data_IF_375508521604
#
_entry.id   IF_375508521604
#
_cell.length_a   1.000
_cell.length_b   1.000
_cell.length_c   1.000
_cell.angle_alpha   90.00
_cell.angle_beta   90.00
_cell.angle_gamma   90.00
#
_symmetry.space_group_name_H-M   'P 1'
#
loop_
_entity.id
_entity.type
_entity.pdbx_description
1 polymer ?
#
# COMPACT_ATOMS: atom_id res chain seq x y z
N UNK A 1 14.24 -0.43 6.11
CA UNK A 1 14.57 -2.09 7.41
C UNK A 1 13.82 -3.55 7.05
N UNK A 2 12.29 -3.11 7.24
CA UNK A 2 11.64 -4.42 7.27
C UNK A 2 11.14 -4.77 5.72
N UNK A 3 11.10 -4.08 4.74
CA UNK A 3 11.13 -4.05 3.05
C UNK A 3 12.60 -5.12 2.84
N UNK A 4 13.34 -5.23 3.55
CA UNK A 4 14.83 -5.58 2.99
C UNK A 4 14.71 -6.85 3.95
N UNK A 5 13.97 -7.41 4.78
CA UNK A 5 13.83 -8.12 5.72
C UNK A 5 12.66 -9.21 5.25
N UNK A 6 11.68 -8.68 4.68
CA UNK A 6 11.04 -9.54 3.58
C UNK A 6 11.12 -10.21 2.50
N UNK A 7 11.71 -9.09 1.48
CA UNK A 7 12.57 -9.63 0.35
C UNK A 7 13.46 -10.38 0.60
N UNK A 8 14.23 -10.48 1.80
CA UNK A 8 14.98 -11.84 1.98
C UNK A 8 14.71 -12.84 2.85
N UNK A 9 13.49 -12.59 3.39
CA UNK A 9 12.74 -13.92 3.84
C UNK A 9 11.78 -14.55 2.59
N UNK A 10 11.63 -13.84 1.75
CA UNK A 10 10.92 -14.61 0.87
C UNK A 10 12.27 -15.09 -0.39
N UNK A 11 13.59 -14.45 -0.35
CA UNK A 11 14.12 -14.81 -1.03
C UNK A 11 14.84 -16.29 -0.44
N UNK A 12 15.14 -16.04 1.25
CA UNK A 12 15.50 -17.38 1.94
C UNK A 12 14.16 -18.55 1.38
N UNK A 13 13.21 -18.47 2.02
CA UNK A 13 11.93 -19.36 1.59
C UNK A 13 12.21 -19.87 -0.03
N UNK A 14 11.97 -18.60 -1.01
CA UNK A 14 12.45 -19.02 -2.29
C UNK A 14 13.70 -20.20 -2.95
N UNK A 15 15.01 -19.76 -1.88
CA UNK A 15 16.27 -20.10 -1.41
C UNK A 15 16.46 -21.48 -1.10
N UNK A 16 15.43 -21.62 -0.03
CA UNK A 16 15.03 -22.88 0.57
C UNK A 16 14.12 -23.58 -0.23
N UNK A 17 13.39 -23.36 -1.50
CA UNK A 17 12.35 -24.39 -1.70
C UNK A 17 13.26 -24.69 -3.40
N UNK A 18 14.10 -23.86 -3.88
CA UNK A 18 15.13 -24.27 -4.65
C UNK A 18 16.15 -24.55 -4.54
N UNK A 19 16.85 -24.79 -3.37
CA UNK A 19 17.81 -25.51 -2.58
C UNK A 19 17.21 -27.36 -2.13
N UNK A 20 15.69 -27.17 -1.76
CA UNK A 20 15.04 -28.16 -1.32
C UNK A 20 14.63 -28.76 -3.13
N UNK A 21 14.24 -28.42 -4.11
CA UNK A 21 14.25 -28.50 -5.27
C UNK A 21 15.61 -29.42 -6.28
N UNK A 22 16.58 -28.12 -5.82
CA UNK A 22 18.11 -28.86 -6.04
C UNK A 22 18.55 -29.48 -5.72
N UNK A 23 18.28 -29.68 -3.93
CA UNK A 23 18.61 -30.76 -3.09
C UNK A 23 18.09 -31.76 -3.44
N UNK A 24 16.55 -31.95 -4.32
CA UNK A 24 15.59 -33.01 -4.74
C UNK A 24 15.96 -33.54 -5.69
N UNK A 25 16.75 -33.04 -6.76
CA UNK A 25 17.76 -32.93 -7.81
C UNK A 25 18.53 -33.84 -7.70
N UNK A 26 19.37 -33.32 -6.94
CA UNK A 26 20.91 -33.14 -6.74
C UNK A 26 21.06 -34.38 -5.55
N UNK A 27 20.38 -34.49 -4.58
CA UNK A 27 20.18 -36.03 -4.15
C UNK A 27 19.90 -36.94 -5.46
N UNK A 28 20.07 -38.14 -5.56
CA UNK A 28 19.22 -38.97 -6.68
C UNK A 28 17.84 -39.30 -6.32
N UNK A 29 16.77 -38.23 -5.77
CA UNK A 29 15.22 -38.88 -5.64
C UNK A 29 14.59 -38.31 -7.39
N UNK A 30 15.38 -37.58 -8.14
CA UNK A 30 14.04 -37.41 -9.03
C UNK A 30 14.53 -38.99 -9.59
N UNK A 31 15.25 -39.31 -10.07
CA UNK A 31 15.87 -40.64 -11.33
C UNK A 31 15.42 -41.62 -10.28
N UNK A 32 15.56 -41.82 -8.21
CA UNK A 32 15.37 -42.78 -7.83
C UNK A 32 13.39 -42.51 -7.22
N UNK A 33 12.96 -41.20 -7.04
CA UNK A 33 11.12 -41.28 -7.26
C UNK A 33 11.18 -42.18 -8.52
N UNK A 34 11.70 -41.63 -9.45
CA UNK A 34 11.35 -42.11 -10.78
C UNK A 34 11.42 -43.69 -10.98
N UNK A 35 12.65 -44.32 -9.78
CA UNK A 35 12.55 -45.68 -9.39
C UNK A 35 11.50 -46.18 -8.39
N UNK A 36 11.32 -45.64 -7.55
CA UNK A 36 10.51 -45.83 -6.49
C UNK A 36 8.73 -45.91 -7.21
N UNK A 37 8.88 -44.85 -8.16
CA UNK A 37 7.95 -45.29 -8.78
C UNK A 37 7.96 -46.05 -10.20
N UNK A 38 8.85 -46.87 -9.96
CA UNK A 38 8.47 -47.92 -10.21
C UNK A 38 8.06 -48.66 -8.92
N UNK A 39 6.69 -48.12 -9.18
CA UNK A 39 5.50 -49.37 -8.35
C UNK A 39 6.16 -51.05 -8.28
N UNK A 40 6.18 -51.42 -7.30
CA UNK A 40 6.47 -52.86 -7.16
C UNK A 40 5.20 -53.34 -8.18
N UNK A 41 6.16 -54.60 -8.87
CA UNK A 41 5.14 -55.08 -9.83
C UNK A 41 3.44 -55.26 -9.20
N UNK A 42 2.30 -54.48 -9.44
CA UNK A 42 1.33 -54.41 -8.63
C UNK A 42 0.60 -55.89 -10.09
N UNK A 43 0.55 -56.63 -10.21
CA UNK A 43 0.25 -57.57 -11.09
C UNK A 43 -1.40 -57.45 -10.77
N UNK A 44 -1.92 -57.19 -12.16
CA UNK A 44 -2.87 -57.40 -12.72
C UNK A 44 -4.12 -56.37 -11.63
N UNK A 45 -4.09 -55.37 -11.86
CA UNK A 45 -5.24 -54.10 -12.18
C UNK A 45 -5.07 -53.00 -12.47
N UNK A 46 -4.90 -52.90 -14.05
CA UNK A 46 -4.36 -51.73 -15.13
C UNK A 46 -5.64 -50.74 -14.49
N UNK A 47 -6.82 -50.83 -14.08
CA UNK A 47 -7.69 -49.46 -13.65
C UNK A 47 -7.81 -49.10 -12.08
N UNK A 48 -7.15 -49.68 -11.35
CA UNK A 48 -6.68 -49.41 -10.34
C UNK A 48 -5.57 -48.59 -9.80
N UNK A 49 -4.59 -48.98 -10.53
CA UNK A 49 -3.13 -48.11 -10.44
C UNK A 49 -3.37 -46.95 -11.08
N UNK A 50 -4.12 -46.67 -12.16
CA UNK A 50 -4.33 -45.79 -12.82
C UNK A 50 -5.29 -44.07 -12.22
N UNK A 51 -6.08 -44.73 -11.35
CA UNK A 51 -7.28 -43.93 -10.27
C UNK A 51 -5.99 -43.77 -8.91
N UNK A 52 -5.05 -44.32 -8.86
CA UNK A 52 -4.19 -43.95 -7.98
C UNK A 52 -3.32 -42.79 -8.10
N UNK A 53 -2.52 -43.01 -9.33
CA UNK A 53 -1.66 -41.82 -9.99
C UNK A 53 -2.61 -40.89 -10.37
N UNK A 54 -3.56 -40.64 -11.12
CA UNK A 54 -4.37 -39.27 -11.58
C UNK A 54 -4.90 -39.04 -9.91
N UNK A 55 -5.49 -39.72 -8.94
CA UNK A 55 -5.55 -38.78 -7.47
C UNK A 55 -4.18 -38.42 -6.93
N UNK A 56 -2.77 -38.85 -7.25
CA UNK A 56 -1.41 -38.53 -6.62
C UNK A 56 -1.44 -37.43 -7.46
N UNK A 57 -1.38 -37.26 -8.66
CA UNK A 57 -1.32 -36.22 -9.48
C UNK A 57 -2.51 -34.58 -8.97
N UNK A 58 -3.08 -35.34 -9.27
CA UNK A 58 -4.56 -34.41 -8.84
C UNK A 58 -4.05 -33.40 -7.25
N UNK A 59 -3.75 -34.38 -6.31
CA UNK A 59 -3.62 -33.63 -4.90
C UNK A 59 -1.90 -33.03 -4.94
N UNK A 60 -1.33 -33.07 -5.56
CA UNK A 60 0.70 -32.27 -6.19
C UNK A 60 -0.02 -31.34 -6.93
N UNK A 61 -1.04 -30.93 -7.81
CA UNK A 61 -1.23 -30.25 -8.46
C UNK A 61 -1.89 -29.01 -7.60
N UNK A 62 -2.99 -29.69 -6.64
CA UNK A 62 -3.57 -28.68 -5.70
C UNK A 62 -2.27 -28.27 -4.80
N UNK A 63 -1.53 -28.70 -4.69
CA UNK A 63 -0.67 -28.60 -3.37
C UNK A 63 -0.11 -27.37 -4.12
N UNK A 64 0.43 -27.08 -5.25
CA UNK A 64 1.36 -26.24 -5.99
C UNK A 64 0.64 -25.06 -6.18
N UNK A 65 -1.20 -25.47 -6.80
CA UNK A 65 -1.57 -24.00 -6.75
C UNK A 65 -1.78 -23.73 -5.46
N UNK A 66 -1.97 -24.09 -3.81
CA UNK A 66 -2.16 -23.51 -2.64
C UNK A 66 -0.74 -22.79 -2.47
N UNK A 67 0.29 -23.51 -2.60
CA UNK A 67 1.61 -22.77 -2.76
C UNK A 67 1.55 -21.53 -3.24
N UNK A 68 0.98 -21.30 -4.42
CA UNK A 68 1.54 -20.14 -4.68
C UNK A 68 -0.10 -19.12 -4.70
N UNK A 69 -1.30 -19.35 -4.79
CA UNK A 69 -2.10 -18.28 -4.18
C UNK A 69 -2.27 -18.13 -3.34
N UNK A 70 -1.45 -18.42 -1.97
CA UNK A 70 -1.42 -17.53 -0.48
C UNK A 70 -0.94 -16.38 -0.38
N UNK A 71 0.81 -16.81 -0.95
CA UNK A 71 1.75 -15.68 -1.11
C UNK A 71 0.93 -14.73 -2.14
N UNK A 72 0.61 -14.47 -3.35
CA UNK A 72 0.08 -13.92 -4.25
C UNK A 72 -1.74 -13.16 -4.13
N UNK A 73 -1.94 -14.07 -2.80
CA UNK A 73 -3.05 -12.99 -1.93
C UNK A 73 -2.66 -12.06 -1.12
N UNK A 74 -1.75 -12.66 -0.14
CA UNK A 74 -1.05 -11.57 0.54
C UNK A 74 -0.28 -10.28 -0.37
N UNK A 75 0.14 -10.57 -1.30
CA UNK A 75 0.51 -9.41 -2.15
C UNK A 75 -0.66 -8.41 -2.99
N UNK A 76 -1.39 -8.76 -3.37
CA UNK A 76 -2.60 -8.38 -3.80
C UNK A 76 -3.72 -7.70 -2.49
N UNK A 77 -3.56 -8.22 -1.24
CA UNK A 77 -4.05 -7.23 0.44
C UNK A 77 -3.54 -6.34 0.73
N UNK A 78 -2.19 -6.90 0.38
CA UNK A 78 -1.07 -5.20 1.10
C UNK A 78 -1.09 -3.86 0.11
N UNK A 79 -1.33 -4.86 -0.96
CA UNK A 79 -1.48 -3.61 -2.38
C UNK A 79 -2.70 -2.88 -2.31
N UNK A 80 -3.88 -3.68 -2.22
CA UNK A 80 -5.05 -2.77 -1.96
C UNK A 80 -5.08 -2.35 -0.43
N UNK A 81 -4.50 -2.50 0.89
CA UNK A 81 -4.77 -1.82 2.17
C UNK A 81 -3.63 -0.26 1.55
N UNK A 82 -2.94 -0.54 0.82
CA UNK A 82 -2.00 0.96 0.31
C UNK A 82 -2.47 1.77 -0.20
N UNK A 83 -3.75 1.40 -1.26
CA UNK A 83 -3.96 2.36 -1.94
C UNK A 83 -5.06 2.79 -1.29
N UNK A 84 -6.22 1.80 -0.58
CA UNK A 84 -7.06 2.30 0.37
C UNK A 84 -6.72 3.55 1.69
N UNK A 85 -5.50 3.46 2.23
CA UNK A 85 -4.79 4.73 2.96
C UNK A 85 -4.66 5.80 2.06
N UNK A 86 -4.11 5.59 1.23
CA UNK A 86 -4.00 7.24 -0.14
C UNK A 86 -4.68 7.65 -0.57
N UNK A 87 -6.54 7.05 -0.79
CA UNK A 87 -7.27 7.51 -0.82
C UNK A 87 -8.24 8.20 0.12
N UNK A 88 -7.64 7.63 1.76
CA UNK A 88 -8.07 7.92 2.69
C UNK A 88 -7.18 9.61 3.34
N UNK A 89 -5.86 9.42 2.95
CA UNK A 89 -5.14 10.94 3.08
C UNK A 89 -5.56 11.80 2.07
N UNK A 90 -6.46 11.25 0.66
CA UNK A 90 -6.23 12.17 -0.39
C UNK A 90 -7.75 12.80 0.21
N UNK A 91 -8.79 12.13 0.85
CA UNK A 91 -10.19 12.85 1.10
C UNK A 91 -9.77 13.38 2.73
N UNK A 92 -9.01 13.23 3.42
CA UNK A 92 -8.95 14.15 4.50
C UNK A 92 -7.59 15.22 3.88
N UNK A 93 -7.03 15.60 2.96
CA UNK A 93 -6.59 16.77 1.96
C UNK A 93 -8.00 17.42 1.86
N UNK A 94 -8.40 16.90 1.47
CA UNK A 94 -9.88 17.42 0.03
C UNK A 94 -10.56 18.18 1.38
N UNK A 95 -10.69 17.58 2.58
CA UNK A 95 -11.32 18.19 3.66
C UNK A 95 -10.69 19.22 4.21
N UNK A 96 -9.48 19.69 4.47
CA UNK A 96 -8.08 21.06 4.53
C UNK A 96 -8.79 21.57 3.26
N UNK A 97 -8.96 21.47 1.84
CA UNK A 97 -8.20 22.58 0.81
C UNK A 97 -10.01 22.71 0.95
N UNK A 98 -11.07 21.92 1.06
CA UNK A 98 -12.53 22.37 0.66
C UNK A 98 -13.33 23.52 1.95
N UNK A 99 -12.11 23.34 3.24
CA UNK A 99 -12.33 24.49 4.37
C UNK A 99 -11.61 25.57 3.93
N UNK A 100 -10.36 25.32 3.06
CA UNK A 100 -9.68 26.90 2.95
C UNK A 100 -10.81 27.49 2.06
N UNK A 101 -11.04 26.76 1.12
CA UNK A 101 -12.37 27.79 -0.29
C UNK A 101 -13.29 28.24 0.44
N UNK A 102 -13.65 27.72 1.37
CA UNK A 102 -14.83 27.91 1.96
C UNK A 102 -14.79 29.58 3.08
N UNK A 103 -13.04 29.10 3.72
CA UNK A 103 -12.93 30.50 4.30
C UNK A 103 -12.91 31.36 3.29
N UNK A 104 -11.90 31.28 2.04
CA UNK A 104 -11.79 32.25 1.02
C UNK A 104 -13.07 33.30 0.79
N UNK A 105 -14.22 32.08 0.43
CA UNK A 105 -15.36 32.83 -0.28
C UNK A 105 -16.44 33.34 0.79
N UNK A 106 -16.19 32.88 2.06
CA UNK A 106 -16.85 33.53 3.50
C UNK A 106 -15.68 35.23 3.95
N UNK A 107 -14.59 34.84 3.07
CA UNK A 107 -13.60 36.31 3.24
C UNK A 107 -13.21 36.54 4.19
N UNK A 108 -12.54 37.73 4.13
CA UNK A 108 -11.73 38.83 5.78
C UNK A 108 -12.28 38.58 6.64
N UNK A 109 -11.70 37.35 8.06
CA UNK A 109 -12.07 37.80 9.37
C UNK A 109 -12.67 35.96 9.65
N UNK A 110 -12.96 35.59 8.45
CA UNK A 110 -13.52 34.09 8.53
C UNK A 110 -12.30 33.03 8.75
N UNK A 111 -13.13 32.23 10.21
CA UNK A 111 -12.11 31.47 10.78
C UNK A 111 -13.13 29.88 10.34
N UNK A 112 -12.43 28.68 9.91
CA UNK A 112 -12.78 27.34 10.25
C UNK A 112 -11.79 26.02 10.69
N UNK A 113 -12.74 25.66 11.83
CA UNK A 113 -11.80 24.46 12.09
C UNK A 113 -12.32 23.05 12.24
N UNK A 114 -10.93 22.40 11.44
CA UNK A 114 -11.55 20.64 11.03
C UNK A 114 -10.91 19.91 12.39
N UNK A 115 -11.05 18.45 12.28
CA UNK A 115 -10.73 17.79 12.76
C UNK A 115 -9.97 16.63 11.59
N UNK A 116 -8.31 16.64 11.49
CA UNK A 116 -8.37 15.66 10.44
C UNK A 116 -7.20 14.65 10.76
N UNK A 117 -7.56 13.27 10.90
CA UNK A 117 -6.57 12.62 10.76
C UNK A 117 -5.81 11.50 9.87
N UNK A 118 -4.64 12.10 9.71
CA UNK A 118 -3.79 10.81 8.65
C UNK A 118 -3.89 9.70 9.13
N UNK A 119 -4.06 8.53 8.14
CA UNK A 119 -3.78 7.16 8.18
C UNK A 119 -2.18 6.97 7.83
N UNK A 120 -1.38 7.87 6.63
CA UNK A 120 0.08 7.99 6.72
C UNK A 120 0.76 9.45 6.92
N UNK A 121 1.66 8.86 7.34
CA UNK A 121 2.54 10.34 7.75
C UNK A 121 2.55 11.24 6.32
N UNK A 122 2.48 12.40 6.59
CA UNK A 122 2.58 13.52 5.17
C UNK A 122 2.80 14.71 5.29
N UNK A 123 3.08 15.03 4.65
CA UNK A 123 3.67 16.48 4.61
C UNK A 123 3.40 17.56 3.38
N UNK A 124 2.61 18.36 3.58
CA UNK A 124 1.34 19.00 2.99
C UNK A 124 2.31 20.26 2.44
N UNK A 125 2.86 20.71 1.49
CA UNK A 125 3.21 22.42 1.07
C UNK A 125 1.66 22.58 0.76
N UNK A 126 1.56 24.03 0.81
CA UNK A 126 0.18 24.51 0.17
C UNK A 126 0.36 25.95 -0.50
N UNK A 127 0.85 26.10 -1.63
CA UNK A 127 1.35 27.20 -2.68
C UNK A 127 0.30 27.40 -3.39
N UNK A 128 0.85 28.62 -3.74
CA UNK A 128 0.16 29.24 -5.17
C UNK A 128 0.51 29.00 -6.62
N UNK A 129 -0.19 28.71 -7.72
CA UNK A 129 -0.28 28.75 -8.86
C UNK A 129 -0.30 30.01 -9.39
N UNK A 130 0.75 30.49 -9.95
CA UNK A 130 0.38 32.16 -10.58
C UNK A 130 -0.01 31.97 -11.84
N UNK A 131 -0.17 30.91 -12.48
CA UNK A 131 -0.60 30.48 -13.88
C UNK A 131 -1.99 30.12 -13.75
N UNK A 132 -2.85 29.66 -12.65
CA UNK A 132 -3.80 29.31 -12.66
C UNK A 132 -4.81 30.45 -11.49
N UNK A 133 -3.79 31.25 -11.19
CA UNK A 133 -4.54 31.76 -9.64
C UNK A 133 -5.46 30.99 -9.46
N UNK A 134 -4.83 30.43 -8.52
CA UNK A 134 -5.45 28.78 -8.05
C UNK A 134 -4.49 28.73 -6.49
N UNK A 135 -4.52 27.96 -5.32
CA UNK A 135 -4.05 27.20 -4.45
C UNK A 135 -3.92 25.58 -4.95
N UNK A 136 -2.46 25.01 -4.63
CA UNK A 136 -2.19 24.13 -5.20
C UNK A 136 -1.51 23.38 -3.42
N UNK A 137 -2.21 21.94 -2.89
CA UNK A 137 -2.06 21.25 -1.93
C UNK A 137 -0.51 20.15 -2.89
N UNK A 138 0.60 20.22 -2.32
CA UNK A 138 1.41 18.46 -2.82
C UNK A 138 1.53 17.78 -1.11
N UNK A 139 1.28 16.93 -1.44
CA UNK A 139 1.30 15.88 -0.31
C UNK A 139 2.31 14.85 -1.04
N UNK A 140 3.41 14.43 0.11
CA UNK A 140 4.46 13.51 -0.45
C UNK A 140 4.15 12.55 0.66
N UNK A 141 3.76 11.47 -0.15
CA UNK A 141 3.48 9.75 0.72
C UNK A 141 4.90 9.04 0.20
N UNK A 142 5.40 8.36 1.24
CA UNK A 142 6.53 7.49 1.23
C UNK A 142 5.23 5.87 1.21
N UNK A 143 5.50 5.34 -0.25
CA UNK A 143 4.57 3.91 -0.19
C UNK A 143 5.70 3.17 -0.83
N UNK A 144 6.34 2.09 0.57
CA UNK A 144 7.53 1.20 0.07
C UNK A 144 8.44 1.24 -0.91
N UNK A 145 8.99 2.72 -0.60
CA UNK A 145 10.20 3.37 -1.29
C UNK A 145 9.77 3.58 -2.72
N UNK A 146 8.45 3.79 -2.85
CA UNK A 146 8.12 5.16 -3.88
C UNK A 146 7.37 5.99 -3.66
N UNK A 147 7.50 7.58 -3.67
CA UNK A 147 7.18 8.43 -3.30
C UNK A 147 6.29 8.64 -4.48
N UNK A 148 4.67 9.22 -4.16
CA UNK A 148 3.63 8.92 -4.37
C UNK A 148 3.42 10.33 -3.82
N UNK A 149 2.99 11.15 -4.65
CA UNK A 149 2.44 12.57 -4.44
C UNK A 149 1.16 12.92 -4.85
N UNK A 150 0.41 13.50 -3.80
CA UNK A 150 -0.98 13.87 -4.20
C UNK A 150 -0.75 15.45 -4.38
N UNK A 151 -1.61 16.10 -5.72
CA UNK A 151 -1.80 16.99 -6.11
C UNK A 151 -3.41 17.64 -6.08
N UNK A 152 -3.74 18.30 -5.24
CA UNK A 152 -5.15 19.07 -5.39
C UNK A 152 -4.85 20.24 -5.35
N UNK A 153 -5.73 21.00 -6.52
CA UNK A 153 -5.81 21.83 -6.61
C UNK A 153 -7.30 22.74 -6.28
N UNK A 154 -7.30 23.75 -5.52
CA UNK A 154 -8.47 24.71 -4.80
C UNK A 154 -8.42 26.12 -5.15
N UNK A 155 -9.03 27.15 -4.65
CA UNK A 155 -9.69 28.11 -5.14
C UNK A 155 -9.21 29.34 -4.54
N UNK A 156 -8.34 29.14 -3.34
CA UNK A 156 -8.06 30.31 -2.58
C UNK A 156 -6.18 30.43 -3.03
N UNK A 157 -6.00 31.40 -3.83
CA UNK A 157 -4.70 31.63 -4.45
C UNK A 157 -3.52 32.76 -2.73
N UNK A 158 -3.80 32.81 -2.24
CA UNK A 158 -3.66 33.96 -1.11
C UNK A 158 -2.95 32.78 -0.05
N UNK A 159 -2.56 31.53 -0.18
CA UNK A 159 -1.92 30.75 0.48
C UNK A 159 -0.17 29.82 0.59
N UNK A 160 0.36 30.40 1.92
CA UNK A 160 1.72 29.76 1.62
C UNK A 160 1.78 29.05 2.99
N UNK A 161 1.90 27.87 3.77
CA UNK A 161 1.68 27.09 4.34
C UNK A 161 2.14 25.79 4.31
N UNK A 162 2.77 25.37 5.32
CA UNK A 162 3.82 23.55 5.33
C UNK A 162 3.30 23.11 6.73
N UNK A 163 2.76 21.67 6.43
CA UNK A 163 2.82 21.76 7.72
C UNK A 163 2.63 19.92 7.52
N UNK A 164 3.10 19.62 8.78
CA UNK A 164 3.49 17.91 8.55
C UNK A 164 2.10 17.13 9.90
N UNK A 165 2.09 16.24 8.80
CA UNK A 165 1.45 15.30 9.95
C UNK A 165 1.32 13.89 10.29
N UNK A 166 1.66 13.60 11.52
CA UNK A 166 1.99 12.01 11.99
C UNK A 166 1.21 11.20 11.73
N UNK A 167 1.53 9.70 11.35
CA UNK A 167 0.61 8.87 11.53
C UNK A 167 -0.30 8.57 12.35
N UNK A 168 -1.45 8.01 12.40
CA UNK A 168 -2.39 8.27 13.73
C UNK A 168 -2.74 8.96 14.19
N UNK A 169 -2.14 9.95 14.23
CA UNK A 169 -2.58 11.18 15.25
C UNK A 169 -3.83 11.83 14.71
N UNK A 170 -4.71 12.69 15.88
CA UNK A 170 -5.83 13.96 14.98
C UNK A 170 -5.34 14.86 15.81
N UNK A 171 -5.45 15.67 14.82
CA UNK A 171 -5.04 17.01 14.68
C UNK A 171 -6.04 18.01 14.12
N UNK A 172 -6.12 18.99 15.32
CA UNK A 172 -7.20 20.28 15.06
C UNK A 172 -6.23 21.00 14.12
N UNK A 173 -6.99 21.35 13.04
CA UNK A 173 -6.08 22.28 11.80
C UNK A 173 -7.61 23.27 12.47
N UNK A 174 -6.72 24.56 12.38
CA UNK A 174 -7.46 25.96 12.13
C UNK A 174 -7.02 26.59 11.16
N UNK A 175 -8.07 26.84 10.32
CA UNK A 175 -7.94 27.70 8.82
C UNK A 175 -8.39 29.17 9.21
N UNK A 176 -7.66 30.44 8.82
CA UNK A 176 -8.55 31.52 9.15
C UNK A 176 -7.86 32.53 8.18
N UNK A 177 -8.50 33.25 8.17
CA UNK A 177 -8.35 34.79 7.09
C UNK A 177 -8.05 36.29 8.04
N UNK A 178 -6.92 36.50 8.78
CA UNK A 178 -6.82 37.73 9.43
C UNK A 178 -7.36 39.02 9.00
N UNK A 179 -8.06 39.80 9.62
CA UNK A 179 -8.56 40.82 9.07
C UNK A 179 -7.00 41.75 8.52
N UNK A 180 -5.94 41.69 9.62
CA UNK A 180 -4.81 42.60 8.90
C UNK A 180 -3.48 41.80 8.11
N UNK A 181 -4.05 40.77 7.46
CA UNK A 181 -3.72 39.85 6.49
C UNK A 181 -4.09 39.36 5.23
N UNK A 182 -3.37 39.75 4.59
CA UNK A 182 -3.64 38.98 2.79
C UNK A 182 -3.88 38.24 2.44
N UNK A 183 -3.20 37.17 3.76
CA UNK A 183 -2.81 35.41 3.56
C UNK A 183 -3.86 34.45 4.32
N UNK A 184 -4.47 33.60 4.00
CA UNK A 184 -4.92 32.56 4.99
C UNK A 184 -3.61 31.65 5.68
N UNK A 185 -3.92 31.38 7.19
CA UNK A 185 -3.29 31.14 8.09
C UNK A 185 -4.00 30.20 8.37
N UNK A 186 -2.74 28.90 8.12
CA UNK A 186 -3.31 27.35 8.46
C UNK A 186 -2.51 26.98 10.06
N UNK A 187 -3.21 26.79 10.86
CA UNK A 187 -2.43 26.22 12.36
C UNK A 187 -2.78 24.80 12.56
N UNK A 188 -1.86 24.04 12.84
CA UNK A 188 -2.25 22.26 13.73
C UNK A 188 -2.07 22.38 14.69
N UNK A 189 -2.92 21.78 15.63
CA UNK A 189 -2.22 21.39 17.07
C UNK A 189 -2.98 19.70 17.02
N UNK A 190 -1.72 18.93 17.38
CA UNK A 190 -2.35 17.98 17.94
C UNK A 190 -3.05 17.48 19.06
N UNK A 191 -3.89 16.76 19.15
CA UNK A 191 -5.05 16.61 20.17
C UNK A 191 -4.93 14.77 20.56
#
# INVERSE_FOLDING_TARGET
>A
MILKNIKKEIEERYIKLLIFLILFKHTNPVRSILKIFKLPNFHNDKKGQLSIESLLISLISILILVSISLPLTEIAVDSTISSVKLLETKSEISKITNSIDDVYSDGIGSKRILYVGMPKETYLIFSNDSVLKKGIVTGDLDVFNHSKQIKIVFNADNINSRINFKKNINYKVTIEWPIDTENIILKNVEV
#
